data_IF_274063392753
#
_entry.id   IF_274063392753
#
_cell.length_a   1.000
_cell.length_b   1.000
_cell.length_c   1.000
_cell.angle_alpha   90.00
_cell.angle_beta   90.00
_cell.angle_gamma   90.00
#
_symmetry.space_group_name_H-M   'P 1'
#
loop_
_entity.id
_entity.type
_entity.pdbx_description
1 polymer ?
#
# COMPACT_ATOMS: atom_id res chain seq x y z
N UNK A 1 -7.74 12.35 20.35
CA UNK A 1 -7.77 11.32 19.24
C UNK A 1 -6.19 11.22 20.38
N UNK A 2 -6.33 9.36 19.85
CA UNK A 2 -4.79 8.81 20.15
C UNK A 2 -3.55 9.09 19.26
N UNK A 3 -2.32 9.61 20.25
CA UNK A 3 -1.48 10.16 19.19
C UNK A 3 -0.52 9.43 18.57
N UNK A 4 -0.68 7.38 18.45
CA UNK A 4 -0.65 6.84 17.48
C UNK A 4 -1.37 7.14 16.09
N UNK A 5 -2.59 7.41 16.49
CA UNK A 5 -3.43 7.66 15.26
C UNK A 5 -3.27 8.52 14.67
N UNK A 6 -2.63 10.08 15.38
CA UNK A 6 -1.90 10.81 14.60
C UNK A 6 -0.85 10.90 13.66
N UNK A 7 -0.07 10.36 14.34
CA UNK A 7 1.45 9.97 13.53
C UNK A 7 1.20 8.97 12.43
N UNK A 8 -0.08 7.93 12.64
CA UNK A 8 -0.38 7.20 11.77
C UNK A 8 -0.67 8.26 10.10
N UNK A 9 -1.72 8.96 10.80
CA UNK A 9 -2.32 9.30 9.23
C UNK A 9 -0.95 10.52 8.98
N UNK A 10 -0.40 10.98 9.81
CA UNK A 10 0.77 12.28 8.88
C UNK A 10 1.89 11.49 8.39
N UNK A 11 2.41 10.33 8.62
CA UNK A 11 3.11 9.12 8.09
C UNK A 11 2.23 9.13 6.81
N UNK A 12 1.27 8.78 6.54
CA UNK A 12 0.45 8.10 5.70
C UNK A 12 0.26 9.30 4.42
N UNK A 13 -0.38 10.81 4.82
CA UNK A 13 -0.30 11.84 3.94
C UNK A 13 1.31 12.44 3.54
N UNK A 14 1.81 12.26 4.43
CA UNK A 14 3.71 12.29 3.86
C UNK A 14 3.52 11.41 2.81
N UNK A 15 3.53 10.14 2.90
CA UNK A 15 4.18 8.93 1.63
C UNK A 15 3.06 9.37 0.39
N UNK A 16 2.23 9.54 0.65
CA UNK A 16 1.07 10.20 -0.62
C UNK A 16 1.42 11.76 -0.96
N UNK A 17 2.20 12.45 0.07
CA UNK A 17 2.60 13.58 -0.99
C UNK A 17 3.74 13.55 -1.58
N UNK A 18 5.17 12.50 -1.06
CA UNK A 18 6.01 12.07 -1.60
C UNK A 18 5.83 11.72 -2.72
N UNK A 19 4.70 10.82 -3.08
CA UNK A 19 4.38 9.87 -4.88
C UNK A 19 4.34 10.80 -5.46
N UNK A 20 3.33 12.43 -4.57
CA UNK A 20 2.83 13.00 -5.60
C UNK A 20 3.92 14.14 -6.09
N UNK A 21 5.14 13.95 -5.94
CA UNK A 21 5.91 15.47 -6.21
C UNK A 21 6.85 14.48 -7.47
N UNK A 22 6.83 12.60 -7.19
CA UNK A 22 7.19 12.00 -8.12
C UNK A 22 6.68 12.42 -9.58
N UNK A 23 7.80 12.99 -10.73
CA UNK A 23 7.04 12.85 -11.97
C UNK A 23 6.70 12.25 -13.03
N UNK A 24 5.78 11.95 -13.49
CA UNK A 24 5.15 10.90 -14.00
C UNK A 24 6.11 10.49 -15.52
N UNK A 25 7.52 9.79 -14.95
CA UNK A 25 8.31 9.08 -15.79
C UNK A 25 7.73 8.60 -16.67
N UNK A 26 7.69 8.77 -18.33
CA UNK A 26 7.03 7.35 -19.28
C UNK A 26 7.92 5.62 -18.62
N UNK A 27 7.23 4.85 -18.80
CA UNK A 27 7.88 3.48 -18.42
C UNK A 27 7.94 3.12 -17.08
N UNK A 28 7.72 4.08 -16.20
CA UNK A 28 7.78 3.77 -14.58
C UNK A 28 6.42 3.66 -14.04
N UNK A 29 5.41 2.68 -14.03
CA UNK A 29 4.50 2.14 -13.50
C UNK A 29 4.42 1.54 -11.88
N UNK A 30 3.42 1.56 -11.38
CA UNK A 30 3.30 1.46 -9.99
C UNK A 30 4.30 1.94 -8.89
N UNK A 31 4.50 2.76 -9.12
CA UNK A 31 5.24 3.61 -7.95
C UNK A 31 3.72 4.48 -7.63
N UNK A 32 3.78 3.71 -6.01
CA UNK A 32 2.58 4.19 -4.62
C UNK A 32 2.41 3.80 -3.27
N UNK A 33 2.30 4.68 -2.63
CA UNK A 33 2.56 4.28 -1.40
C UNK A 33 1.39 3.13 -0.62
N UNK A 34 -0.20 3.08 -1.60
CA UNK A 34 -0.95 2.26 -0.95
C UNK A 34 -0.85 0.79 -0.69
N UNK A 35 -0.31 -0.06 -0.98
CA UNK A 35 0.40 -1.22 -0.87
C UNK A 35 0.85 -1.22 0.64
N UNK A 36 2.10 -0.34 0.94
CA UNK A 36 2.59 0.58 2.19
C UNK A 36 1.52 0.68 3.26
N UNK A 37 0.79 1.73 2.74
CA UNK A 37 -0.36 2.31 4.07
C UNK A 37 -1.32 0.90 4.17
N UNK A 38 -1.74 -0.14 2.88
CA UNK A 38 -2.77 -1.01 3.16
C UNK A 38 -1.49 -1.99 4.46
N UNK A 39 -0.94 -2.48 4.20
CA UNK A 39 0.08 -3.11 5.25
C UNK A 39 0.55 -2.70 6.28
N UNK A 40 0.90 -0.80 6.63
CA UNK A 40 1.15 -0.69 7.93
C UNK A 40 -0.21 -0.28 8.92
N UNK A 41 -1.57 -0.08 7.73
CA UNK A 41 -2.84 0.15 8.85
C UNK A 41 -3.31 -1.13 9.39
N UNK A 42 -3.37 -1.81 8.95
CA UNK A 42 -3.57 -3.48 9.46
C UNK A 42 -2.38 -4.09 10.81
N UNK A 43 -1.20 -3.51 10.31
CA UNK A 43 -0.34 -3.84 11.21
C UNK A 43 -0.61 -3.04 12.83
N UNK A 44 -0.72 -1.50 12.37
CA UNK A 44 -0.84 -0.71 13.41
C UNK A 44 -2.17 -0.80 14.32
N UNK A 45 -3.08 -0.88 13.36
CA UNK A 45 -4.51 -0.75 14.12
C UNK A 45 -5.43 -2.23 14.05
N UNK A 46 -4.43 -3.19 14.37
CA UNK A 46 -4.75 -4.56 14.84
C UNK A 46 -6.20 -4.65 15.87
N UNK A 47 -6.13 -3.99 16.69
CA UNK A 47 -7.36 -4.02 17.75
C UNK A 47 -8.46 -3.50 17.37
N UNK A 48 -8.52 -2.45 16.34
CA UNK A 48 -9.15 -1.03 15.30
C UNK A 48 -9.63 -1.65 14.35
N UNK A 49 -9.58 -2.04 13.46
CA UNK A 49 -9.93 -3.16 12.43
C UNK A 49 -11.22 -2.17 11.47
N UNK A 50 -11.82 -1.20 12.31
CA UNK A 50 -12.97 0.31 11.34
C UNK A 50 -11.53 0.73 10.72
N UNK A 51 -10.63 1.23 11.35
CA UNK A 51 -9.60 2.13 11.33
C UNK A 51 -8.35 1.37 10.30
N UNK A 52 -8.27 0.22 10.31
CA UNK A 52 -6.88 -0.31 9.37
C UNK A 52 -7.45 -0.69 8.22
N UNK A 53 -8.79 -1.04 7.85
CA UNK A 53 -9.30 -1.06 6.35
C UNK A 53 -10.28 0.59 6.04
N UNK A 54 -10.32 1.36 6.93
CA UNK A 54 -10.60 2.60 6.53
C UNK A 54 -9.66 3.29 5.94
N UNK A 55 -7.95 3.29 6.47
CA UNK A 55 -7.63 4.31 6.16
C UNK A 55 -6.65 4.24 4.57
N UNK A 56 -6.43 2.93 4.03
CA UNK A 56 -6.32 2.43 2.83
C UNK A 56 -7.81 2.96 1.69
N UNK A 57 -8.62 2.75 2.06
CA UNK A 57 -9.87 2.54 1.65
C UNK A 57 -9.96 4.13 0.86
N UNK A 58 -9.47 5.14 2.58
CA UNK A 58 -9.53 6.41 2.01
C UNK A 58 -8.70 6.78 1.13
N UNK A 59 -7.34 6.40 1.40
CA UNK A 59 -6.35 6.71 1.00
C UNK A 59 -6.39 6.46 -0.76
N UNK A 60 -7.00 5.35 -1.02
CA UNK A 60 -7.23 5.06 -2.47
C UNK A 60 -8.36 6.03 -2.98
N UNK A 61 -9.67 6.38 -2.55
CA UNK A 61 -10.59 6.95 -2.95
C UNK A 61 -10.09 8.56 -3.09
N UNK A 62 -9.20 9.08 -2.25
CA UNK A 62 -9.14 10.60 -2.54
C UNK A 62 -8.09 10.84 -3.43
N UNK A 63 -7.00 9.17 -3.82
CA UNK A 63 -6.46 9.22 -4.78
C UNK A 63 -6.45 9.84 -6.14
N UNK A 64 -8.00 8.75 -6.50
CA UNK A 64 -8.97 8.70 -7.36
C UNK A 64 -9.48 9.70 -7.79
N UNK A 65 -9.88 10.71 -6.28
CA UNK A 65 -11.06 11.95 -6.24
C UNK A 65 -9.66 13.16 -7.45
N UNK A 66 -8.68 12.69 -6.88
CA UNK A 66 -7.78 14.08 -7.70
C UNK A 66 -7.40 13.52 -8.82
N UNK A 67 -7.17 12.35 -9.25
CA UNK A 67 -6.79 11.92 -11.07
C UNK A 67 -7.85 12.23 -11.36
N UNK A 68 -9.47 12.10 -10.85
CA UNK A 68 -10.80 12.57 -11.67
C UNK A 68 -10.66 13.98 -12.19
N UNK A 69 -9.86 15.34 -10.91
CA UNK A 69 -10.22 16.21 -11.25
C UNK A 69 -8.80 17.03 -11.74
N UNK A 70 -7.72 15.83 -11.65
CA UNK A 70 -6.33 16.66 -13.17
C UNK A 70 -6.88 15.97 -14.28
N UNK A 71 -7.33 15.17 -15.11
CA UNK A 71 -7.08 14.65 -16.06
C UNK A 71 -8.65 13.82 -16.34
N UNK A 72 -9.34 13.61 -15.75
CA UNK A 72 -10.71 12.85 -15.68
C UNK A 72 -10.42 11.95 -15.74
N UNK A 73 -9.60 10.40 -15.02
CA UNK A 73 -8.80 9.49 -15.45
C UNK A 73 -9.22 8.50 -13.57
N UNK A 74 -9.78 9.23 -12.69
CA UNK A 74 -9.84 8.77 -11.54
C UNK A 74 -11.18 7.99 -10.84
N UNK A 75 -11.83 7.74 -11.97
CA UNK A 75 -12.88 6.92 -11.68
C UNK A 75 -13.34 5.75 -13.36
N UNK A 76 -13.26 4.40 -13.21
CA UNK A 76 -13.50 3.88 -14.52
C UNK A 76 -13.73 2.50 -14.01
N UNK A 77 -14.36 1.63 -15.25
CA UNK A 77 -15.14 0.77 -14.93
C UNK A 77 -13.99 -0.74 -14.46
N UNK A 78 -14.65 -1.27 -13.71
CA UNK A 78 -13.96 -2.54 -12.89
C UNK A 78 -13.04 -1.92 -11.49
N UNK A 79 -12.85 -0.86 -11.25
CA UNK A 79 -12.00 -0.08 -10.20
C UNK A 79 -12.09 -0.87 -9.01
N UNK A 80 -13.58 -0.99 -8.92
CA UNK A 80 -14.43 -1.83 -7.40
C UNK A 80 -13.56 -3.20 -7.32
N UNK A 81 -12.65 -3.54 -8.40
CA UNK A 81 -11.72 -4.86 -7.77
C UNK A 81 -10.79 -4.51 -7.31
N UNK A 82 -9.92 -3.44 -7.56
CA UNK A 82 -9.23 -3.31 -6.44
C UNK A 82 -9.01 -2.37 -5.41
N UNK A 83 -10.21 -2.50 -5.12
CA UNK A 83 -10.61 -1.95 -3.64
C UNK A 83 -10.68 -2.95 -3.07
N UNK A 84 -11.47 -4.33 -3.24
CA UNK A 84 -11.02 -5.41 -2.96
C UNK A 84 -10.25 -6.14 -2.58
N UNK A 85 -9.13 -5.96 -3.26
CA UNK A 85 -8.12 -6.36 -3.43
C UNK A 85 -6.77 -5.28 -2.17
N UNK A 86 -7.16 -4.68 -2.09
CA UNK A 86 -6.35 -3.68 -1.18
C UNK A 86 -6.87 -3.83 0.43
N UNK A 87 -8.42 -4.73 0.36
CA UNK A 87 -8.81 -5.08 1.65
C UNK A 87 -8.20 -6.31 2.07
N UNK A 88 -8.42 -6.75 1.13
CA UNK A 88 -7.05 -8.04 1.19
C UNK A 88 -5.53 -7.60 1.61
N UNK A 89 -4.92 -6.70 0.78
CA UNK A 89 -3.56 -6.66 1.33
C UNK A 89 -3.53 -5.85 2.40
N UNK A 90 -4.53 -5.51 3.13
CA UNK A 90 -4.68 -4.56 4.92
C UNK A 90 -4.91 -6.03 5.62
N UNK A 91 -5.48 -7.18 5.20
CA UNK A 91 -5.60 -8.69 6.12
C UNK A 91 -4.27 -9.24 6.37
N UNK A 92 -3.29 -9.36 5.29
CA UNK A 92 -1.48 -9.30 5.94
C UNK A 92 -0.66 -8.45 6.42
N UNK A 93 -1.20 -7.21 6.79
CA UNK A 93 -0.72 -6.17 7.44
C UNK A 93 -1.13 -6.47 9.05
N UNK A 94 -2.40 -7.60 9.29
CA UNK A 94 -2.66 -7.74 10.75
C UNK A 94 -1.76 -8.91 11.10
N UNK A 95 -1.07 -9.54 10.07
CA UNK A 95 -0.03 -10.69 10.56
C UNK A 95 1.21 -10.21 11.01
N UNK A 96 1.36 -9.10 10.19
CA UNK A 96 3.05 -8.43 10.61
C UNK A 96 3.41 -7.93 11.95
N UNK A 97 4.34 -8.58 12.28
CA UNK A 97 4.93 -7.91 13.57
C UNK A 97 5.90 -6.57 13.40
N UNK A 98 5.33 -5.86 13.64
CA UNK A 98 5.64 -4.52 13.52
C UNK A 98 7.11 -3.97 14.00
N UNK A 99 7.66 -5.06 14.77
CA UNK A 99 9.03 -4.92 15.21
C UNK A 99 10.51 -5.81 14.77
N UNK A 100 9.47 -6.59 13.78
CA UNK A 100 10.27 -7.35 13.23
C UNK A 100 10.83 -6.53 11.55
N UNK A 101 12.21 -6.11 11.05
CA UNK A 101 11.98 -5.73 10.05
C UNK A 101 11.96 -7.39 8.84
N UNK A 102 12.72 -7.98 9.13
CA UNK A 102 12.45 -9.24 7.70
C UNK A 102 11.17 -9.64 7.83
N UNK A 103 9.98 -9.21 8.55
CA UNK A 103 8.76 -10.08 8.88
C UNK A 103 7.98 -8.69 7.90
N UNK A 104 7.94 -7.58 8.33
CA UNK A 104 7.90 -6.04 6.91
C UNK A 104 8.49 -6.09 5.86
N UNK A 105 9.92 -6.67 5.59
CA UNK A 105 10.42 -6.65 4.24
C UNK A 105 9.64 -8.01 3.10
N UNK A 106 9.51 -9.32 4.14
CA UNK A 106 8.96 -10.27 3.11
C UNK A 106 6.93 -9.44 3.40
N UNK A 107 6.16 -9.36 4.02
CA UNK A 107 4.82 -8.80 3.79
C UNK A 107 5.02 -7.64 2.50
N UNK A 108 6.06 -6.80 2.19
CA UNK A 108 6.33 -5.38 1.58
C UNK A 108 6.93 -6.64 -0.15
N UNK A 109 7.11 -7.68 0.16
CA UNK A 109 7.45 -8.61 -1.39
C UNK A 109 5.97 -9.03 -1.33
N UNK A 110 5.04 -9.86 -0.21
CA UNK A 110 4.18 -10.03 -0.50
C UNK A 110 2.90 -10.24 -0.97
N UNK A 111 2.68 -8.83 -0.49
CA UNK A 111 1.55 -7.94 -1.14
C UNK A 111 1.57 -7.72 -2.83
N UNK A 112 2.52 -6.69 -2.85
CA UNK A 112 2.34 -6.55 -4.20
C UNK A 112 2.04 -7.90 -5.35
N UNK A 113 3.07 -8.92 -4.90
CA UNK A 113 2.88 -10.21 -5.68
C UNK A 113 1.10 -10.66 -5.39
N UNK A 114 0.81 -10.92 -4.33
CA UNK A 114 -0.54 -11.14 -4.45
C UNK A 114 -1.44 -10.36 -4.77
N UNK A 115 -1.76 -9.25 -5.22
CA UNK A 115 -2.35 -7.94 -5.85
C UNK A 115 -2.31 -8.35 -7.75
N UNK A 116 -0.58 -8.35 -8.27
CA UNK A 116 -0.40 -8.35 -9.37
C UNK A 116 -0.93 -9.87 -9.90
N UNK A 117 -0.55 -11.23 -8.80
CA UNK A 117 -1.64 -12.21 -9.11
C UNK A 117 -2.95 -12.18 -9.19
N UNK A 118 -3.73 -12.06 -8.32
CA UNK A 118 -5.11 -11.35 -8.39
C UNK A 118 -5.66 -10.47 -9.00
N UNK A 119 -5.15 -9.27 -9.62
CA UNK A 119 -5.71 -8.51 -10.43
C UNK A 119 -5.48 -8.76 -11.64
N UNK A 120 -4.45 -9.53 -11.97
CA UNK A 120 -4.41 -10.05 -14.01
C UNK A 120 -5.35 -11.04 -13.75
N UNK A 121 -5.31 -12.13 -12.85
CA UNK A 121 -6.36 -13.00 -12.70
C UNK A 121 -7.51 -12.53 -13.43
N UNK A 122 -8.04 -11.38 -12.23
CA UNK A 122 -9.68 -11.06 -12.59
C UNK A 122 -9.40 -10.13 -14.05
N UNK A 123 -8.71 -9.86 -14.60
CA UNK A 123 -8.85 -8.90 -15.80
C UNK A 123 -8.89 -10.02 -16.91
N UNK A 124 -7.92 -11.11 -16.57
CA UNK A 124 -8.35 -12.45 -17.94
C UNK A 124 -9.88 -12.58 -17.72
N UNK A 125 -9.97 -13.23 -16.59
CA UNK A 125 -11.59 -13.83 -16.42
C UNK A 125 -12.46 -12.74 -16.74
N UNK A 126 -12.24 -11.65 -16.92
CA UNK A 126 -13.46 -10.81 -17.09
C UNK A 126 -13.40 -10.56 -18.44
N UNK A 127 -12.84 -11.01 -18.95
CA UNK A 127 -12.31 -10.39 -20.79
C UNK A 127 -11.55 -8.88 -20.57
N UNK A 128 -11.22 -8.46 -19.83
CA UNK A 128 -10.32 -6.84 -19.80
C UNK A 128 -8.87 -6.94 -20.56
N UNK A 129 -8.38 -5.74 -20.29
CA UNK A 129 -7.16 -5.48 -20.75
C UNK A 129 -6.97 -6.23 -22.51
N UNK A 130 -5.75 -6.97 -22.72
CA UNK A 130 -6.19 -7.42 -24.14
C UNK A 130 -6.54 -9.09 -24.77
N UNK A 131 -7.50 -8.71 -23.58
CA UNK A 131 -8.70 -9.70 -23.94
C UNK A 131 -8.39 -11.30 -24.50
N UNK A 132 -7.22 -11.46 -23.49
CA UNK A 132 -6.61 -13.16 -23.63
C UNK A 132 -7.21 -13.75 -24.14
N UNK A 133 -7.02 -14.98 -24.43
CA UNK A 133 -7.99 -15.94 -24.63
C UNK A 133 -8.12 -17.00 -23.30
N UNK A 134 -9.27 -17.35 -23.22
CA UNK A 134 -9.85 -18.44 -22.17
C UNK A 134 -9.12 -19.51 -21.86
N UNK A 135 -7.78 -20.36 -21.60
CA UNK A 135 -7.39 -20.92 -21.67
C UNK A 135 -5.96 -20.69 -21.09
N UNK A 136 -5.07 -21.91 -20.45
CA UNK A 136 -4.13 -21.58 -19.30
C UNK A 136 -2.83 -20.80 -19.72
N UNK A 137 -2.62 -20.66 -21.59
CA UNK A 137 -2.05 -20.06 -22.17
C UNK A 137 -1.96 -18.36 -21.97
N UNK A 138 -3.49 -18.27 -22.10
CA UNK A 138 -3.76 -16.74 -22.26
C UNK A 138 -4.04 -16.30 -20.66
N UNK A 139 -4.08 -17.13 -19.83
CA UNK A 139 -3.54 -16.37 -18.32
C UNK A 139 -2.17 -16.24 -18.11
N UNK A 140 -1.23 -16.86 -18.72
CA UNK A 140 0.06 -16.77 -18.64
C UNK A 140 0.28 -15.47 -19.54
N UNK A 141 0.06 -15.56 -20.78
CA UNK A 141 0.36 -13.93 -21.64
C UNK A 141 -0.43 -12.53 -21.02
N UNK A 142 -1.62 -12.68 -19.96
CA UNK A 142 -2.01 -11.60 -19.29
C UNK A 142 -0.69 -11.74 -17.94
N UNK A 143 -0.22 -12.57 -17.43
CA UNK A 143 0.76 -11.96 -16.65
C UNK A 143 2.04 -11.40 -16.82
N UNK A 144 2.29 -12.07 -18.25
CA UNK A 144 3.17 -10.89 -18.95
C UNK A 144 2.90 -9.66 -19.31
N UNK A 145 1.60 -9.61 -19.82
CA UNK A 145 0.94 -8.12 -20.19
C UNK A 145 1.36 -7.27 -19.09
N UNK A 146 0.98 -7.70 -17.85
CA UNK A 146 1.00 -7.18 -16.61
C UNK A 146 2.93 -6.49 -15.84
N UNK A 147 3.17 -7.51 -16.27
CA UNK A 147 4.75 -7.30 -15.24
C UNK A 147 5.18 -6.00 -15.14
N UNK A 148 5.38 -5.10 -16.42
CA UNK A 148 5.56 -3.65 -16.17
C UNK A 148 5.19 -2.89 -15.10
N UNK A 149 3.85 -3.85 -14.73
CA UNK A 149 2.99 -2.98 -13.56
C UNK A 149 3.79 -3.05 -11.90
N UNK A 150 4.56 -3.83 -12.31
CA UNK A 150 4.74 -5.34 -11.01
C UNK A 150 6.55 -5.03 -11.15
N UNK A 151 7.06 -5.26 -11.70
CA UNK A 151 8.06 -5.64 -11.49
C UNK A 151 9.16 -3.93 -12.49
N UNK A 152 10.31 -3.63 -12.45
CA UNK A 152 10.69 -3.32 -10.67
C UNK A 152 10.26 -2.71 -9.55
N UNK A 153 9.44 -1.68 -10.56
CA UNK A 153 8.82 -0.29 -9.20
C UNK A 153 8.21 -0.33 -8.60
N UNK A 154 6.78 -1.69 -8.25
CA UNK A 154 5.86 -1.73 -7.77
C UNK A 154 6.58 -2.27 -6.14
N UNK A 155 7.70 -2.89 -6.31
CA UNK A 155 8.37 -3.96 -5.28
C UNK A 155 9.20 -3.02 -4.92
N UNK A 156 10.00 -2.25 -5.75
CA UNK A 156 10.67 -0.94 -4.79
C UNK A 156 9.93 -0.14 -4.48
N UNK A 157 9.33 0.40 -4.91
CA UNK A 157 8.19 1.68 -3.95
C UNK A 157 7.38 0.97 -2.77
N UNK A 158 6.67 -0.37 -2.66
CA UNK A 158 6.59 -1.07 -1.47
C UNK A 158 7.23 -1.02 -0.28
N UNK A 159 8.76 -1.43 -0.76
CA UNK A 159 10.01 -1.50 0.30
C UNK A 159 10.10 -0.11 0.48
N UNK A 160 10.47 0.93 -0.42
CA UNK A 160 10.56 2.02 0.04
C UNK A 160 9.38 2.28 1.16
N UNK A 161 8.33 2.45 1.05
CA UNK A 161 7.45 3.31 1.77
C UNK A 161 7.21 2.58 2.94
N UNK A 162 7.18 1.20 3.02
CA UNK A 162 7.02 0.45 3.98
C UNK A 162 8.03 0.90 5.09
N UNK A 163 9.56 0.92 4.48
CA UNK A 163 10.66 1.37 5.35
C UNK A 163 10.34 2.80 5.93
N UNK A 164 9.76 3.40 5.16
CA UNK A 164 9.47 5.18 5.32
C UNK A 164 8.16 4.75 6.94
N UNK A 165 6.86 4.19 6.48
CA UNK A 165 6.49 4.34 7.77
C UNK A 165 6.55 3.58 8.65
N UNK A 166 6.78 2.24 8.40
CA UNK A 166 7.35 1.59 9.66
C UNK A 166 8.08 1.81 10.83
N UNK A 167 9.44 2.52 10.16
CA UNK A 167 10.86 3.31 10.79
C UNK A 167 10.40 4.16 11.19
N UNK A 168 9.84 4.99 10.61
CA UNK A 168 9.35 6.32 10.53
C UNK A 168 8.36 6.43 12.26
N UNK A 169 7.73 5.37 12.32
CA UNK A 169 7.16 5.01 13.34
C UNK A 169 7.93 4.55 14.60
N UNK A 170 8.44 3.70 14.77
CA UNK A 170 9.58 2.91 15.12
C UNK A 170 10.45 3.99 15.72
N UNK A 171 10.96 5.25 15.24
CA UNK A 171 11.49 6.72 15.44
C UNK A 171 11.09 6.80 16.42
N UNK A 172 9.65 7.62 16.25
CA UNK A 172 8.79 8.31 16.62
C UNK A 172 8.56 7.82 17.89
N UNK A 173 8.41 6.30 18.25
CA UNK A 173 7.50 5.86 19.61
C UNK A 173 8.73 5.90 20.60
N UNK A 174 10.44 5.26 19.89
CA UNK A 174 11.74 5.61 20.64
C UNK A 174 12.09 6.58 21.68
N UNK A 175 11.59 7.62 20.79
CA UNK A 175 12.05 9.03 21.53
C UNK A 175 11.65 9.00 22.63
N UNK A 176 10.48 8.76 22.67
CA UNK A 176 9.28 9.01 23.64
C UNK A 176 9.66 8.37 25.02
N UNK A 177 10.46 7.01 24.90
CA UNK A 177 10.99 5.99 25.68
C UNK A 177 12.08 6.73 26.72
N UNK A 178 12.99 7.59 25.98
CA UNK A 178 14.27 8.16 26.33
C UNK A 178 13.96 9.62 27.27
N UNK A 179 12.64 10.38 27.08
CA UNK A 179 12.46 11.36 27.45
C UNK A 179 11.43 11.32 28.95
N UNK A 180 11.26 10.09 28.62
CA UNK A 180 10.49 9.79 29.97
C UNK A 180 10.75 9.85 31.17
N UNK A 181 12.25 8.80 30.77
CA UNK A 181 13.44 8.32 31.72
C UNK A 181 14.22 9.84 32.31
N UNK A 182 13.88 10.50 31.43
CA UNK A 182 14.17 11.42 32.17
C UNK A 182 14.02 12.30 33.27
N UNK A 183 12.61 11.91 33.29
CA UNK A 183 11.70 12.58 34.02
C UNK A 183 11.43 12.29 35.11
N UNK A 184 11.84 10.92 35.16
CA UNK A 184 11.32 10.57 36.13
C UNK A 184 12.56 10.05 37.23
N UNK A 185 14.03 10.22 36.31
CA UNK A 185 15.13 10.14 37.19
C UNK A 185 15.64 11.56 37.88
N UNK A 186 14.50 12.67 37.34
CA UNK A 186 15.01 14.29 37.94
C UNK A 186 13.68 14.29 38.72
N UNK A 187 13.43 13.88 39.61
CA UNK A 187 12.36 13.59 40.70
C UNK A 187 12.83 12.68 41.73
#
# INVERSE_FOLDING_TARGET
MNRNIILTIALTALAVALFRIMPRWEGVWGITPIFSIALFSGSIFKSNKGMAFLLPVLALFFSDVLWQLIDGSGFYPGQFVNYILFVMITCIGFFINKNNVVNIGLASLAAPTAFFLLSNFSVWVSGGGLARPKNFAGLMQTYVDGLPFYFPWQLASTLFFSALLFGGMYLLSAHKKTTSSFSENAV
#
